data_IF_980183077536
#
_entry.id   IF_980183077536
#
_cell.length_a   1.000
_cell.length_b   1.000
_cell.length_c   1.000
_cell.angle_alpha   90.00
_cell.angle_beta   90.00
_cell.angle_gamma   90.00
#
_symmetry.space_group_name_H-M   'P 1'
#
loop_
_entity.id
_entity.type
_entity.pdbx_description
1 polymer ?
#
# COMPACT_ATOMS: atom_id res chain seq x y z
N UNK A 1 9.74 2.83 -27.16
CA UNK A 1 9.86 3.52 -27.23
C UNK A 1 9.64 3.57 -26.16
N UNK A 2 9.91 3.39 -25.48
CA UNK A 2 9.91 3.41 -24.54
C UNK A 2 10.17 4.99 -23.82
N UNK A 3 11.02 5.79 -25.25
CA UNK A 3 11.03 6.51 -24.72
C UNK A 3 10.35 7.62 -24.63
N UNK A 4 9.04 7.23 -25.02
CA UNK A 4 7.45 8.38 -24.35
C UNK A 4 7.56 8.44 -22.63
N UNK A 5 7.51 7.44 -22.06
CA UNK A 5 7.33 7.30 -20.90
C UNK A 5 9.12 7.30 -19.94
N UNK A 6 8.72 8.47 -19.16
CA UNK A 6 9.43 9.16 -17.92
C UNK A 6 8.85 8.40 -16.80
N UNK A 7 9.72 7.72 -15.89
CA UNK A 7 9.07 7.15 -14.68
C UNK A 7 9.28 8.60 -13.64
N UNK A 8 8.60 8.97 -13.36
CA UNK A 8 9.21 10.06 -12.03
C UNK A 8 9.24 9.52 -10.54
N UNK A 9 10.24 9.35 -10.19
CA UNK A 9 10.47 9.03 -8.81
C UNK A 9 9.37 9.27 -7.80
N UNK A 10 9.63 10.59 -8.08
CA UNK A 10 8.63 11.27 -6.93
C UNK A 10 7.25 11.21 -7.34
N UNK A 11 6.62 10.90 -7.98
CA UNK A 11 5.48 10.24 -8.27
C UNK A 11 4.98 8.98 -7.90
N UNK A 12 5.95 8.08 -8.18
CA UNK A 12 5.90 6.67 -7.32
C UNK A 12 5.96 6.54 -6.02
N UNK A 13 6.83 8.02 -5.55
CA UNK A 13 6.84 7.70 -3.99
C UNK A 13 5.43 8.23 -3.88
N UNK A 14 5.12 9.38 -4.44
CA UNK A 14 3.51 9.85 -3.78
C UNK A 14 2.96 8.90 -3.83
N UNK A 15 2.58 7.45 -4.80
CA UNK A 15 1.55 6.60 -4.37
C UNK A 15 2.32 5.64 -4.17
N UNK A 16 3.18 5.39 -3.58
CA UNK A 16 3.32 4.43 -2.16
C UNK A 16 3.25 5.04 -0.84
N UNK A 17 3.33 6.51 -0.37
CA UNK A 17 2.49 6.95 0.84
C UNK A 17 1.27 7.24 0.76
N UNK A 18 0.52 6.79 -0.55
CA UNK A 18 -1.04 6.93 -0.49
C UNK A 18 -1.59 5.52 -0.34
N UNK A 19 -0.86 4.64 -0.78
CA UNK A 19 -0.92 3.21 -0.48
C UNK A 19 -0.78 2.98 0.81
N UNK A 20 0.42 3.56 1.51
CA UNK A 20 0.27 3.07 2.52
C UNK A 20 -0.61 3.81 3.42
N UNK A 21 -1.23 4.99 3.32
CA UNK A 21 -1.83 5.62 4.47
C UNK A 21 -3.27 4.64 3.96
N UNK A 22 -3.58 4.08 2.76
CA UNK A 22 -5.22 3.42 2.86
C UNK A 22 -4.96 2.25 3.11
N UNK A 23 -3.29 1.36 3.20
CA UNK A 23 -3.37 0.32 4.21
C UNK A 23 -3.77 0.51 5.64
N UNK A 24 -2.87 1.85 6.53
CA UNK A 24 -3.43 2.35 7.55
C UNK A 24 -4.57 2.67 8.16
N UNK A 25 -5.50 3.32 6.96
CA UNK A 25 -6.95 3.34 7.28
C UNK A 25 -7.62 1.81 7.51
N UNK A 26 -7.24 1.15 6.54
CA UNK A 26 -7.97 -0.47 6.60
C UNK A 26 -7.84 -0.66 7.83
N UNK A 27 -6.61 -1.04 8.28
CA UNK A 27 -6.16 -1.59 9.48
C UNK A 27 -6.94 -1.00 10.66
N UNK A 28 -7.33 0.42 10.78
CA UNK A 28 -7.73 1.53 11.47
C UNK A 28 -9.52 0.86 11.91
N UNK A 29 -9.75 0.85 10.35
CA UNK A 29 -11.09 -0.01 10.57
C UNK A 29 -11.54 -1.23 10.94
N UNK A 30 -10.22 -1.57 10.87
CA UNK A 30 -10.30 -2.98 11.10
C UNK A 30 -10.72 -3.20 12.94
N UNK A 31 -9.61 -2.65 13.22
CA UNK A 31 -9.75 -2.78 14.61
C UNK A 31 -10.90 -1.82 15.06
N UNK A 32 -11.64 -1.07 14.65
CA UNK A 32 -12.83 -0.65 15.23
C UNK A 32 -13.91 -1.53 14.94
N UNK A 33 -13.72 -2.59 14.12
CA UNK A 33 -14.90 -3.41 13.73
C UNK A 33 -14.34 -4.80 15.32
N UNK A 34 -13.17 -4.80 15.54
CA UNK A 34 -12.86 -5.95 16.30
C UNK A 34 -13.12 -5.45 17.84
N UNK A 35 -13.53 -4.13 18.07
CA UNK A 35 -13.75 -3.53 19.11
C UNK A 35 -14.95 -3.65 19.39
N UNK A 36 -16.14 -3.62 18.35
CA UNK A 36 -17.35 -3.64 18.83
C UNK A 36 -18.16 -4.95 17.97
N UNK A 37 -17.73 -6.07 18.99
CA UNK A 37 -18.55 -7.21 18.30
C UNK A 37 -20.15 -7.44 18.57
N UNK A 38 -20.71 -7.42 17.85
CA UNK A 38 -22.36 -8.06 18.16
C UNK A 38 -22.38 -9.34 19.17
N UNK A 39 -23.37 -8.94 19.87
CA UNK A 39 -23.70 -10.25 20.63
C UNK A 39 -24.95 -10.84 20.17
N UNK A 40 -25.77 -12.15 21.14
CA UNK A 40 -27.12 -12.35 20.92
C UNK A 40 -27.67 -11.69 21.06
N UNK A 41 -27.38 -10.84 21.99
CA UNK A 41 -28.30 -10.24 22.47
C UNK A 41 -28.92 -9.11 21.18
N UNK A 42 -28.31 -8.63 20.61
CA UNK A 42 -28.21 -7.48 19.47
C UNK A 42 -29.62 -7.81 18.29
N UNK A 43 -29.57 -9.14 18.32
CA UNK A 43 -30.09 -9.45 17.37
C UNK A 43 -31.63 -10.00 18.20
N UNK A 44 -31.59 -9.97 19.28
CA UNK A 44 -33.06 -10.41 19.58
C UNK A 44 -33.06 -12.01 20.07
N UNK A 45 -34.52 -12.75 20.57
CA UNK A 45 -34.17 -13.87 20.85
C UNK A 45 -34.92 -14.50 19.21
N UNK A 46 -35.41 -14.30 18.51
CA UNK A 46 -35.70 -14.58 17.11
C UNK A 46 -34.30 -14.93 16.40
N UNK A 47 -33.79 -13.84 16.67
CA UNK A 47 -31.98 -14.05 16.03
C UNK A 47 -31.13 -14.98 16.57
N UNK A 48 -31.62 -15.16 17.60
CA UNK A 48 -30.30 -16.39 18.81
C UNK A 48 -31.09 -17.80 18.24
N UNK A 49 -32.22 -18.00 18.06
CA UNK A 49 -33.06 -18.98 17.19
C UNK A 49 -32.59 -19.95 16.02
N UNK A 50 -32.47 -18.22 14.76
CA UNK A 50 -31.87 -18.70 13.79
C UNK A 50 -30.51 -18.68 13.55
N UNK A 51 -29.73 -18.79 14.77
CA UNK A 51 -28.22 -18.43 14.81
C UNK A 51 -27.62 -16.74 13.52
N UNK A 52 -28.41 -15.80 13.72
CA UNK A 52 -28.15 -14.42 13.32
C UNK A 52 -26.89 -14.25 13.82
N UNK A 53 -27.10 -14.39 14.89
CA UNK A 53 -25.71 -13.20 15.88
C UNK A 53 -23.99 -14.02 15.17
N UNK A 54 -24.02 -15.74 14.92
CA UNK A 54 -23.15 -16.30 14.70
C UNK A 54 -23.10 -15.90 13.52
N UNK A 55 -24.10 -16.09 12.81
CA UNK A 55 -23.55 -15.79 11.06
C UNK A 55 -22.98 -14.22 10.88
N UNK A 56 -23.59 -13.58 11.31
CA UNK A 56 -23.17 -12.62 10.94
C UNK A 56 -22.01 -12.40 11.56
N UNK A 57 -21.29 -12.70 13.01
CA UNK A 57 -19.83 -12.76 13.68
C UNK A 57 -19.03 -13.82 12.71
N UNK A 58 -19.56 -14.62 11.82
CA UNK A 58 -18.72 -15.65 10.87
C UNK A 58 -18.02 -14.90 9.72
N UNK A 59 -18.97 -14.24 9.23
CA UNK A 59 -19.25 -13.15 8.42
C UNK A 59 -18.43 -11.76 8.44
N UNK A 60 -18.24 -11.46 9.70
CA UNK A 60 -17.15 -10.22 10.13
C UNK A 60 -16.36 -10.87 10.11
N UNK A 61 -16.16 -11.94 10.48
CA UNK A 61 -14.62 -12.73 10.75
C UNK A 61 -13.61 -12.84 9.66
N UNK A 62 -14.64 -12.99 8.67
CA UNK A 62 -14.07 -13.54 7.31
C UNK A 62 -13.68 -12.24 6.67
N UNK A 63 -14.59 -11.09 6.73
CA UNK A 63 -14.31 -9.26 6.34
C UNK A 63 -13.10 -9.74 6.90
N UNK A 64 -13.25 -9.44 8.53
CA UNK A 64 -11.42 -8.98 9.16
C UNK A 64 -10.25 -9.41 8.41
N UNK A 65 -10.46 -11.04 7.94
CA UNK A 65 -9.30 -11.42 7.10
C UNK A 65 -9.10 -11.02 5.95
N UNK A 66 -9.89 -10.39 5.62
CA UNK A 66 -9.60 -9.95 3.81
C UNK A 66 -9.45 -8.59 4.10
N UNK A 67 -9.56 -7.93 4.93
CA UNK A 67 -9.29 -6.43 5.52
C UNK A 67 -8.21 -6.31 5.49
N UNK A 68 -7.75 -7.44 6.48
CA UNK A 68 -6.10 -7.27 7.04
C UNK A 68 -5.50 -8.11 5.88
N UNK A 69 -5.66 -8.68 4.81
CA UNK A 69 -4.87 -9.37 4.00
C UNK A 69 -4.42 -8.17 3.02
N UNK A 70 -5.57 -7.24 2.60
CA UNK A 70 -5.71 -6.12 1.65
C UNK A 70 -5.07 -5.11 2.56
N UNK A 71 -4.98 -5.06 3.75
CA UNK A 71 -4.29 -3.67 4.46
C UNK A 71 -2.48 -4.01 4.34
N UNK A 72 -2.36 -5.34 4.13
CA UNK A 72 -0.75 -5.80 3.83
C UNK A 72 -0.72 -5.89 2.39
N UNK A 73 -1.69 -6.12 1.64
CA UNK A 73 -0.90 -5.87 0.46
C UNK A 73 -0.65 -4.40 0.52
N UNK A 74 -1.38 -3.82 0.40
CA UNK A 74 -1.31 -2.24 0.43
C UNK A 74 0.31 -1.77 0.87
N UNK A 75 0.60 -2.52 2.09
CA UNK A 75 1.51 -1.76 2.63
C UNK A 75 3.10 -2.52 1.55
N UNK A 76 2.78 -3.51 1.75
CA UNK A 76 3.97 -4.28 0.23
C UNK A 76 3.86 -3.65 -0.97
N UNK A 77 2.92 -3.29 -1.33
CA UNK A 77 2.81 -2.53 -2.43
C UNK A 77 3.21 -1.24 -2.25
N UNK A 78 3.24 -0.54 -1.22
CA UNK A 78 4.16 0.51 -0.88
C UNK A 78 5.49 0.60 -0.75
N UNK A 79 5.99 -0.30 -0.31
CA UNK A 79 7.40 -0.68 -0.02
C UNK A 79 7.95 -1.01 -1.30
N UNK A 80 7.06 -1.82 -2.69
CA UNK A 80 8.06 -2.38 -3.86
C UNK A 80 7.90 -0.91 -4.49
N UNK A 81 6.53 -0.17 -4.43
CA UNK A 81 6.79 1.54 -5.10
C UNK A 81 7.86 2.11 -4.13
N UNK A 82 8.31 2.03 -3.36
CA UNK A 82 9.73 2.74 -2.33
C UNK A 82 10.69 2.20 -3.59
N UNK A 83 11.17 0.95 -3.02
CA UNK A 83 11.94 0.19 -3.83
C UNK A 83 12.40 0.83 -5.34
N UNK A 84 11.24 0.82 -6.31
CA UNK A 84 11.23 1.02 -7.53
C UNK A 84 11.75 3.09 -7.37
N UNK A 85 11.29 3.68 -6.79
CA UNK A 85 11.62 5.17 -6.62
C UNK A 85 13.02 5.11 -6.05
N UNK A 86 13.44 4.72 -5.64
CA UNK A 86 14.60 4.37 -5.00
C UNK A 86 15.47 3.71 -5.95
N UNK A 87 15.39 2.96 -6.84
CA UNK A 87 16.08 2.58 -7.83
C UNK A 87 15.96 3.18 -9.48
N UNK A 88 15.11 4.01 -9.39
CA UNK A 88 15.39 5.11 -10.22
C UNK A 88 15.82 6.29 -10.45
N UNK A 89 15.89 6.75 -9.20
CA UNK A 89 16.45 7.74 -8.61
C UNK A 89 18.43 7.58 -8.71
N UNK A 90 18.39 6.60 -8.10
CA UNK A 90 19.92 6.17 -7.87
C UNK A 90 20.27 6.05 -9.18
N UNK A 91 19.39 5.38 -10.43
CA UNK A 91 20.15 5.54 -11.73
C UNK A 91 20.24 6.90 -12.84
N UNK A 92 19.38 7.56 -12.43
CA UNK A 92 19.02 8.70 -12.68
C UNK A 92 20.51 9.70 -11.88
N UNK A 93 20.91 9.76 -10.89
CA UNK A 93 21.81 10.20 -10.34
C UNK A 93 23.03 9.41 -10.66
N UNK A 94 23.14 8.22 -11.23
CA UNK A 94 24.33 7.78 -12.00
C UNK A 94 24.89 8.21 -13.71
N UNK A 95 23.49 8.49 -14.08
CA UNK A 95 24.02 8.88 -15.46
C UNK A 95 23.57 10.21 -15.30
N UNK A 96 23.27 11.65 -14.68
CA UNK A 96 23.94 12.46 -14.43
C UNK A 96 25.22 12.68 -14.61
N UNK A 97 25.43 12.26 -13.21
CA UNK A 97 27.26 11.77 -12.87
C UNK A 97 27.79 11.11 -14.01
N UNK A 98 27.67 10.89 -14.82
CA UNK A 98 28.60 9.44 -15.97
C UNK A 98 28.47 11.17 -17.04
N UNK A 99 27.48 11.65 -17.32
CA UNK A 99 27.13 12.77 -18.25
C UNK A 99 28.03 13.72 -17.92
N UNK A 100 27.98 14.45 -16.45
CA UNK A 100 28.62 15.30 -16.33
C UNK A 100 29.96 14.88 -16.33
N UNK A 101 30.60 13.79 -15.85
CA UNK A 101 32.34 13.25 -15.89
C UNK A 101 32.77 13.29 -17.28
N UNK A 102 31.79 12.75 -18.37
CA UNK A 102 31.89 12.72 -19.89
C UNK A 102 31.80 14.31 -20.33
N UNK A 103 31.26 15.14 -19.86
CA UNK A 103 31.43 16.57 -20.58
C UNK A 103 32.79 17.23 -20.37
N UNK A 104 33.09 17.28 -18.26
CA UNK A 104 33.95 17.74 -17.98
C UNK A 104 35.32 16.90 -18.75
N UNK A 105 35.42 15.89 -19.01
CA UNK A 105 36.62 15.33 -19.58
C UNK A 105 36.75 15.25 -20.77
N UNK A 106 35.96 15.98 -21.42
CA UNK A 106 35.78 16.13 -23.38
C UNK A 106 36.28 17.05 -23.30
N UNK A 107 35.76 18.44 -22.28
CA UNK A 107 36.28 19.72 -22.15
C UNK A 107 37.42 19.72 -22.25
N UNK A 108 38.08 19.34 -20.78
CA UNK A 108 39.64 18.85 -19.80
C UNK A 108 40.59 18.47 -20.81
N UNK A 109 40.20 17.58 -21.79
CA UNK A 109 41.27 16.89 -22.65
C UNK A 109 41.83 18.12 -23.90
N UNK A 110 40.97 19.38 -23.89
CA UNK A 110 41.74 20.26 -24.69
C UNK A 110 42.51 21.39 -24.22
#
# INVERSE_FOLDING_TARGET
MARGIKVDPNWIAGYATTAEQAGDELASALQALRGTPLTSAAFGEVGRTVGSANAYNGAAATLQQQVSRAADALRAAAANLRTIAAAHSSVDQEHASVLKSVHSGGLGSR
#
